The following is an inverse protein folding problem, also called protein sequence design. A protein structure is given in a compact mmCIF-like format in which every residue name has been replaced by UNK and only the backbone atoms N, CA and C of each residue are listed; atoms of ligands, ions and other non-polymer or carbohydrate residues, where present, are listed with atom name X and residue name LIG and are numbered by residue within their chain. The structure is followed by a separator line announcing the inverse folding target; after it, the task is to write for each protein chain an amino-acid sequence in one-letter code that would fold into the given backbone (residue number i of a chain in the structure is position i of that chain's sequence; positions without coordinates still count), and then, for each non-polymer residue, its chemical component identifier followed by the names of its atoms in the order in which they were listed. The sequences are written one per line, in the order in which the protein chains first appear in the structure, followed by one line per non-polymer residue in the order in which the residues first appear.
data_IF_846424877364
#
_entry.id   IF_846424877364
#
_cell.length_a   1.000
_cell.length_b   1.000
_cell.length_c   1.000
_cell.angle_alpha   90.00
_cell.angle_beta   90.00
_cell.angle_gamma   90.00
#
_symmetry.space_group_name_H-M   'P 1'
#
loop_
_entity.id
_entity.type
_entity.pdbx_description
1 polymer ?
#
# COMPACT_ATOMS: atom_id res chain seq x y z
N UNK A 1 18.38 20.16 -50.16
CA UNK A 1 17.29 18.88 -49.94
C UNK A 1 17.06 18.89 -48.60
N UNK A 2 16.21 19.88 -47.58
CA UNK A 2 15.78 19.51 -46.51
C UNK A 2 14.80 18.41 -46.33
N UNK A 3 14.91 17.27 -46.06
CA UNK A 3 13.88 16.16 -46.11
C UNK A 3 13.31 15.95 -44.55
N UNK A 4 12.37 17.43 -44.27
CA UNK A 4 11.45 17.95 -43.26
C UNK A 4 10.41 16.73 -42.35
N UNK A 5 10.54 15.68 -41.98
CA UNK A 5 9.91 14.91 -41.39
C UNK A 5 9.01 15.00 -40.99
N UNK A 6 7.69 14.76 -41.88
CA UNK A 6 6.23 14.97 -41.53
C UNK A 6 6.42 13.59 -40.39
N UNK A 7 5.94 14.29 -39.24
CA UNK A 7 5.82 12.99 -38.22
C UNK A 7 4.62 13.83 -38.08
N UNK A 8 3.11 12.89 -38.17
CA UNK A 8 1.94 12.69 -38.16
C UNK A 8 1.86 13.52 -36.92
N UNK A 9 0.63 14.56 -36.94
CA UNK A 9 0.06 15.40 -36.00
C UNK A 9 -0.70 14.49 -34.79
N UNK A 10 -0.25 13.48 -34.55
CA UNK A 10 -1.04 12.52 -33.36
C UNK A 10 -0.92 13.08 -31.74
N UNK A 11 -0.33 14.09 -31.52
CA UNK A 11 -0.35 15.13 -30.46
C UNK A 11 -1.60 16.03 -30.62
N UNK A 12 -2.12 16.44 -31.18
CA UNK A 12 -3.06 17.16 -31.42
C UNK A 12 -4.51 16.58 -31.94
N UNK A 13 -4.67 15.66 -32.31
CA UNK A 13 -5.79 14.76 -32.50
C UNK A 13 -6.52 14.66 -31.41
N UNK A 14 -7.90 14.69 -31.40
CA UNK A 14 -8.70 14.96 -30.32
C UNK A 14 -8.78 13.47 -30.09
N UNK A 15 -8.68 11.88 -30.82
CA UNK A 15 -8.50 10.98 -30.28
C UNK A 15 -7.42 10.72 -29.61
N UNK A 16 -5.99 11.30 -29.61
CA UNK A 16 -4.96 10.95 -28.89
C UNK A 16 -5.46 11.26 -27.01
N UNK A 17 -6.04 12.94 -27.08
CA UNK A 17 -6.59 12.92 -25.74
C UNK A 17 -7.77 12.25 -25.18
N UNK A 18 -8.48 11.45 -25.94
CA UNK A 18 -9.51 10.54 -25.74
C UNK A 18 -8.57 9.21 -25.07
N UNK A 19 -7.35 8.85 -25.72
CA UNK A 19 -6.77 7.19 -25.03
C UNK A 19 -6.12 8.03 -23.90
N UNK A 20 -5.48 9.23 -23.99
CA UNK A 20 -4.73 9.62 -22.87
C UNK A 20 -6.00 9.47 -21.89
N UNK A 21 -6.86 10.00 -21.83
CA UNK A 21 -8.17 10.45 -20.79
C UNK A 21 -8.55 8.39 -20.28
N UNK A 22 -8.40 8.46 -21.14
CA UNK A 22 -9.21 6.59 -20.83
C UNK A 22 -7.65 5.69 -20.34
N UNK A 23 -6.51 5.98 -20.54
CA UNK A 23 -5.81 5.23 -19.79
C UNK A 23 -5.70 5.40 -18.40
N UNK A 24 -5.46 7.42 -17.61
CA UNK A 24 -6.06 7.98 -16.94
C UNK A 24 -6.88 7.30 -16.16
N UNK A 25 -8.27 7.28 -16.56
CA UNK A 25 -9.28 6.42 -15.68
C UNK A 25 -9.28 4.87 -15.21
N UNK A 26 -8.50 4.03 -16.40
CA UNK A 26 -7.86 2.82 -16.49
C UNK A 26 -7.06 2.63 -14.88
N UNK A 27 -5.95 3.93 -14.51
CA UNK A 27 -5.02 3.57 -13.74
C UNK A 27 -5.46 4.03 -12.34
N UNK A 28 -6.54 5.27 -12.53
CA UNK A 28 -7.56 5.58 -11.30
C UNK A 28 -8.22 4.69 -10.24
N UNK A 29 -9.23 3.48 -12.20
CA UNK A 29 -10.12 2.32 -11.76
C UNK A 29 -9.07 1.26 -10.91
N UNK A 30 -7.53 0.86 -11.22
CA UNK A 30 -6.82 -0.10 -10.58
C UNK A 30 -6.45 0.03 -9.24
N UNK A 31 -5.99 1.42 -9.01
CA UNK A 31 -6.04 2.24 -7.59
C UNK A 31 -7.05 1.72 -6.81
N UNK A 32 -7.96 2.88 -6.84
CA UNK A 32 -9.31 2.65 -6.56
C UNK A 32 -9.67 0.91 -6.10
N UNK A 33 -9.76 -0.23 -6.98
CA UNK A 33 -10.05 -1.68 -6.74
C UNK A 33 -8.88 -1.75 -5.48
N UNK A 34 -7.91 -1.89 -6.17
CA UNK A 34 -6.85 -2.19 -5.24
C UNK A 34 -7.42 -1.72 -3.49
N UNK A 35 -6.93 -0.49 -3.37
CA UNK A 35 -7.57 0.46 -1.87
C UNK A 35 -8.75 1.22 -2.04
N UNK A 36 -9.76 -0.05 -2.31
CA UNK A 36 -11.30 0.09 -1.53
C UNK A 36 -11.31 0.12 0.01
N UNK A 37 -11.16 -0.56 0.14
CA UNK A 37 -10.57 -1.03 1.83
C UNK A 37 -10.57 0.17 2.84
N UNK A 38 -9.30 1.05 1.68
CA UNK A 38 -8.82 2.10 2.49
C UNK A 38 -9.64 3.27 2.53
N UNK A 39 -10.23 3.76 1.21
CA UNK A 39 -11.11 4.79 0.80
C UNK A 39 -12.24 4.57 1.05
N UNK A 40 -12.85 3.27 1.31
CA UNK A 40 -14.31 2.94 1.93
C UNK A 40 -13.87 1.99 3.42
N UNK A 41 -14.03 2.54 4.36
CA UNK A 41 -13.41 2.15 5.23
C UNK A 41 -14.65 1.39 6.41
N UNK A 42 -14.68 -0.10 6.35
CA UNK A 42 -15.30 -0.28 7.11
C UNK A 42 -15.76 0.03 8.32
N UNK A 43 -17.67 0.42 8.83
CA UNK A 43 -16.82 1.18 10.24
C UNK A 43 -16.20 0.06 11.41
N UNK A 44 -15.03 0.98 12.19
CA UNK A 44 -14.47 0.75 12.98
C UNK A 44 -15.18 -0.62 13.90
N UNK A 45 -14.76 -1.81 13.67
CA UNK A 45 -15.81 -2.59 14.68
C UNK A 45 -14.60 -2.76 15.98
N UNK A 46 -15.08 -2.18 16.95
CA UNK A 46 -14.69 -2.64 18.40
C UNK A 46 -13.84 -3.88 18.51
N UNK A 47 -12.54 -4.40 18.32
CA UNK A 47 -12.12 -5.36 18.43
C UNK A 47 -11.71 -5.44 19.61
N UNK A 48 -12.66 -6.87 20.29
CA UNK A 48 -12.31 -7.17 21.58
C UNK A 48 -10.69 -7.52 21.87
N UNK A 49 -10.18 -7.47 23.14
CA UNK A 49 -8.66 -6.84 23.17
C UNK A 49 -8.08 -8.64 23.67
N UNK A 50 -8.26 -9.36 22.30
CA UNK A 50 -7.45 -10.51 22.48
C UNK A 50 -6.10 -10.13 23.08
N UNK A 51 -6.00 -10.64 24.19
CA UNK A 51 -4.65 -10.58 24.90
C UNK A 51 -3.49 -11.46 24.35
N UNK A 52 -3.69 -12.77 23.67
CA UNK A 52 -2.85 -13.46 22.49
C UNK A 52 -1.87 -12.48 21.87
N UNK A 53 -3.46 -12.15 20.85
CA UNK A 53 -2.90 -10.72 19.80
C UNK A 53 -1.97 -9.68 20.53
N UNK A 54 -2.35 -9.07 21.65
CA UNK A 54 -1.20 -7.87 22.20
C UNK A 54 -0.14 -8.38 22.36
N UNK A 55 -0.40 -9.54 23.27
CA UNK A 55 1.24 -10.10 23.29
C UNK A 55 2.03 -10.77 22.22
N UNK A 56 1.53 -10.64 21.41
CA UNK A 56 2.03 -11.53 20.28
C UNK A 56 3.20 -10.12 19.77
N UNK A 57 2.10 -9.33 19.22
CA UNK A 57 2.89 -7.86 18.76
C UNK A 57 3.58 -7.12 19.76
N UNK A 58 3.55 -7.24 21.25
CA UNK A 58 3.89 -6.71 21.75
C UNK A 58 5.85 -7.51 21.60
N UNK A 59 5.95 -8.59 21.90
CA UNK A 59 6.73 -9.68 21.73
C UNK A 59 8.15 -9.45 20.31
N UNK A 60 6.92 -9.17 19.02
CA UNK A 60 7.64 -9.03 18.04
C UNK A 60 8.13 -7.74 17.62
N UNK A 61 7.38 -6.53 18.25
CA UNK A 61 7.95 -4.92 17.83
C UNK A 61 9.17 -5.16 19.27
N UNK A 62 9.04 -5.55 20.16
CA UNK A 62 10.52 -5.65 21.12
C UNK A 62 11.47 -5.79 20.71
N UNK A 63 12.04 -6.93 19.72
CA UNK A 63 12.40 -7.49 18.75
C UNK A 63 13.17 -6.87 17.90
N UNK A 64 12.38 -6.08 16.78
CA UNK A 64 12.39 -5.28 15.91
C UNK A 64 13.43 -4.13 16.39
N UNK A 65 12.72 -3.72 17.55
CA UNK A 65 13.08 -2.65 18.24
C UNK A 65 14.57 -2.57 19.15
N UNK A 66 14.58 -4.09 19.64
CA UNK A 66 16.33 -4.44 19.42
C UNK A 66 17.15 -4.47 18.42
N UNK A 67 16.77 -5.03 16.98
CA UNK A 67 17.17 -4.87 16.18
C UNK A 67 17.65 -3.67 15.83
N UNK A 68 16.87 -2.75 15.57
CA UNK A 68 17.23 -1.33 15.24
C UNK A 68 17.94 -0.20 16.27
N UNK A 69 18.25 -0.85 17.66
CA UNK A 69 18.93 -0.39 18.65
C UNK A 69 20.39 -0.81 18.43
N UNK A 70 20.60 -1.99 18.14
CA UNK A 70 21.56 -2.42 17.65
C UNK A 70 22.24 -2.49 16.36
N UNK A 71 21.77 -1.22 15.36
CA UNK A 71 22.09 -1.13 14.09
C UNK A 71 22.13 -1.87 13.23
N UNK A 72 21.23 -3.22 13.60
CA UNK A 72 20.72 -4.03 12.13
C UNK A 72 20.74 -3.83 11.31
N UNK A 73 19.41 -2.93 11.74
CA UNK A 73 18.44 -2.55 10.20
C UNK A 73 18.04 -1.00 10.57
N UNK A 74 18.08 -0.55 9.48
CA UNK A 74 17.01 1.09 9.53
C UNK A 74 16.04 1.12 10.25
N UNK A 75 15.88 2.73 10.50
CA UNK A 75 14.06 3.18 10.71
C UNK A 75 13.54 2.85 9.63
N UNK A 76 13.38 2.77 8.43
CA UNK A 76 12.54 2.25 7.27
C UNK A 76 12.26 1.46 7.66
N UNK A 77 13.21 -0.07 7.28
CA UNK A 77 13.11 -1.46 7.89
C UNK A 77 12.12 -1.60 8.96
N UNK A 78 12.57 -1.29 10.29
CA UNK A 78 12.08 -1.74 11.15
C UNK A 78 10.12 -0.95 11.26
N UNK A 79 9.82 -0.10 10.83
CA UNK A 79 8.72 0.43 10.54
C UNK A 79 7.96 -0.79 9.45
N UNK A 80 8.66 -1.05 8.14
CA UNK A 80 8.10 -2.46 7.26
C UNK A 80 7.87 -3.84 8.02
N UNK A 81 8.74 -4.03 9.26
CA UNK A 81 8.84 -5.08 10.26
C UNK A 81 7.63 -5.09 11.30
N UNK A 82 7.56 -3.76 11.79
CA UNK A 82 6.63 -3.65 12.66
C UNK A 82 5.20 -4.09 11.86
N UNK A 83 5.19 -3.33 11.01
CA UNK A 83 3.27 -3.84 10.11
C UNK A 83 3.75 -4.96 9.44
N UNK A 84 4.48 -5.78 9.20
CA UNK A 84 4.41 -6.88 8.97
C UNK A 84 4.32 -8.10 10.37
N UNK A 85 4.99 -7.70 11.79
CA UNK A 85 4.67 -8.10 12.66
C UNK A 85 2.69 -8.39 13.00
N UNK A 86 2.79 -6.78 12.59
CA UNK A 86 1.30 -6.76 13.22
C UNK A 86 0.59 -7.28 12.48
N UNK A 87 0.38 -7.35 11.29
CA UNK A 87 -0.53 -8.44 10.11
C UNK A 87 -0.51 -9.84 10.46
N UNK A 88 0.96 -10.16 10.95
CA UNK A 88 1.29 -11.82 11.20
C UNK A 88 0.24 -12.12 12.58
N UNK A 89 0.63 -11.26 13.84
CA UNK A 89 0.18 -11.47 14.62
C UNK A 89 -1.75 -11.74 14.85
N UNK A 90 -1.87 -10.78 13.63
CA UNK A 90 -3.84 -10.67 13.54
C UNK A 90 -4.21 -11.92 12.96
N UNK A 91 -3.47 -12.34 11.88
CA UNK A 91 -3.11 -14.13 11.24
C UNK A 91 -3.52 -14.85 11.98
N UNK A 92 -2.63 -14.96 13.08
CA UNK A 92 -2.11 -16.13 13.95
C UNK A 92 -3.56 -16.07 15.44
N UNK A 93 -3.81 -14.96 15.87
CA UNK A 93 -4.74 -14.57 16.80
C UNK A 93 -5.79 -13.44 16.23
N UNK A 94 -6.72 -14.16 15.49
CA UNK A 94 -7.71 -13.06 15.43
C UNK A 94 -8.61 -12.39 16.25
N UNK A 95 -8.62 -11.60 16.42
CA UNK A 95 -9.28 -10.20 17.13
C UNK A 95 -10.49 -11.15 17.59
N UNK A 96 -11.01 -11.15 18.87
CA UNK A 96 -12.74 -11.95 19.33
C UNK A 96 -13.31 -10.92 19.11
N UNK A 97 -14.63 -11.53 18.21
CA UNK A 97 -16.03 -10.61 17.66
C UNK A 97 -17.34 -10.57 18.74
#
# INVERSE_FOLDING_TARGET
MTRDADKPDFAESRFARLIALLLILAGIAVIGWHHRDDIFPPPEKETAVNPELFACINERSAQVDGMLADGVISEGQARDFRARAIQFCQQQFPPEN
#
